data_IF_390553603187
#
_entry.id   IF_390553603187
#
_cell.length_a   1.000
_cell.length_b   1.000
_cell.length_c   1.000
_cell.angle_alpha   90.00
_cell.angle_beta   90.00
_cell.angle_gamma   90.00
#
_symmetry.space_group_name_H-M   'P 1'
#
loop_
_entity.id
_entity.type
_entity.pdbx_description
1 polymer ?
#
# COMPACT_ATOMS: atom_id res chain seq x y z
N UNK A 1 -15.38 -34.85 7.84
CA UNK A 1 -14.10 -33.72 6.71
C UNK A 1 -13.27 -34.94 6.15
N UNK A 2 -13.08 -34.55 4.80
CA UNK A 2 -11.84 -35.27 4.74
C UNK A 2 -10.78 -34.79 4.56
N UNK A 3 -9.53 -35.43 5.25
CA UNK A 3 -8.34 -34.40 5.03
C UNK A 3 -7.11 -35.15 4.03
N UNK A 4 -7.44 -34.16 2.98
CA UNK A 4 -6.09 -34.42 2.13
C UNK A 4 -4.60 -34.35 2.12
N UNK A 5 -3.89 -35.31 1.88
CA UNK A 5 -2.67 -35.35 2.26
C UNK A 5 -1.48 -34.51 0.92
N UNK A 6 -0.96 -33.27 1.08
CA UNK A 6 -0.20 -32.77 0.25
C UNK A 6 1.09 -32.86 0.91
N UNK A 7 2.13 -32.36 -0.60
CA UNK A 7 3.43 -32.74 -0.20
C UNK A 7 4.09 -31.25 -0.90
N UNK A 8 4.84 -30.89 -0.98
CA UNK A 8 5.54 -29.31 -1.24
C UNK A 8 6.96 -29.71 -0.69
N UNK A 9 8.34 -28.79 -1.03
CA UNK A 9 9.22 -28.33 -0.86
C UNK A 9 8.73 -26.61 0.29
N UNK A 10 8.12 -25.59 -0.41
CA UNK A 10 7.69 -24.69 0.07
C UNK A 10 6.18 -24.49 0.27
N UNK A 11 5.68 -23.99 1.59
CA UNK A 11 4.19 -24.06 1.59
C UNK A 11 4.15 -22.37 2.11
N UNK A 12 3.46 -21.43 1.10
CA UNK A 12 3.87 -19.77 1.71
C UNK A 12 2.20 -19.35 1.88
N UNK A 13 2.36 -18.69 2.56
CA UNK A 13 0.97 -18.39 2.90
C UNK A 13 0.95 -16.80 2.59
N UNK A 14 -0.42 -16.71 2.27
CA UNK A 14 -0.42 -15.68 1.64
C UNK A 14 -0.10 -15.29 -0.29
N UNK A 15 -0.91 -15.01 -1.02
CA UNK A 15 -0.45 -14.45 -2.13
C UNK A 15 -0.15 -13.43 -2.67
N UNK A 16 -0.06 -12.20 -1.62
CA UNK A 16 0.03 -10.95 -1.78
C UNK A 16 1.51 -10.67 -2.36
N UNK A 17 2.07 -9.68 -2.26
CA UNK A 17 2.98 -8.57 -3.19
C UNK A 17 4.33 -9.73 -2.19
N UNK A 18 4.26 -9.51 -1.04
CA UNK A 18 5.44 -10.51 -0.33
C UNK A 18 5.57 -11.78 -0.93
N UNK A 19 4.62 -12.85 -0.77
CA UNK A 19 4.35 -14.34 -1.24
C UNK A 19 4.26 -14.41 -2.77
N UNK A 20 4.19 -13.78 -3.58
CA UNK A 20 4.41 -13.67 -4.75
C UNK A 20 5.62 -13.32 -5.59
N UNK A 21 6.46 -12.31 -4.42
CA UNK A 21 8.13 -11.96 -4.97
C UNK A 21 8.67 -13.40 -4.58
N UNK A 22 7.97 -13.87 -3.44
CA UNK A 22 8.93 -15.10 -2.99
C UNK A 22 9.07 -16.27 -4.01
N UNK A 23 7.84 -16.75 -3.99
CA UNK A 23 7.17 -17.57 -5.00
C UNK A 23 7.89 -17.46 -6.46
N UNK A 24 8.23 -16.31 -6.81
CA UNK A 24 8.87 -16.19 -8.25
C UNK A 24 10.24 -16.05 -8.23
N UNK A 25 11.11 -16.07 -7.19
CA UNK A 25 12.42 -16.00 -7.20
C UNK A 25 12.49 -17.53 -7.03
N UNK A 26 11.82 -18.29 -6.01
CA UNK A 26 12.07 -19.83 -6.16
C UNK A 26 11.56 -20.69 -7.22
N UNK A 27 10.78 -20.07 -8.03
CA UNK A 27 10.24 -20.36 -9.15
C UNK A 27 11.81 -20.47 -10.49
N UNK A 28 12.10 -19.25 -10.23
CA UNK A 28 12.84 -18.80 -11.29
C UNK A 28 14.40 -19.42 -10.93
N UNK A 29 14.75 -19.25 -9.57
CA UNK A 29 16.28 -19.68 -9.40
C UNK A 29 16.46 -21.52 -9.27
N UNK A 30 15.49 -22.20 -8.67
CA UNK A 30 15.38 -23.13 -8.43
C UNK A 30 14.02 -24.09 -9.20
N UNK A 31 14.10 -25.58 -8.77
CA UNK A 31 13.48 -26.63 -9.21
C UNK A 31 12.40 -26.70 -8.13
N UNK A 32 12.32 -26.30 -6.77
CA UNK A 32 11.57 -26.34 -6.13
C UNK A 32 9.81 -26.20 -6.59
N UNK A 33 8.99 -27.33 -5.80
CA UNK A 33 7.60 -27.49 -5.77
C UNK A 33 7.22 -26.30 -4.96
N UNK A 34 5.69 -26.05 -4.87
CA UNK A 34 5.69 -24.48 -4.12
C UNK A 34 3.92 -24.68 -3.83
N UNK A 35 3.52 -24.64 -2.86
CA UNK A 35 2.07 -24.57 -2.43
C UNK A 35 1.87 -23.11 -2.07
N UNK A 36 0.62 -22.48 -2.40
CA UNK A 36 0.32 -21.20 -1.81
C UNK A 36 -0.89 -21.49 -1.74
N UNK A 37 -0.99 -20.98 -0.02
CA UNK A 37 -2.65 -20.54 0.45
C UNK A 37 -2.69 -19.61 0.33
N UNK A 38 -4.35 -19.18 0.29
CA UNK A 38 -4.81 -17.22 0.48
C UNK A 38 -5.96 -17.46 0.39
N UNK A 39 -7.01 -16.81 1.66
CA UNK A 39 -7.77 -16.90 1.65
C UNK A 39 -8.69 -16.60 1.16
N UNK A 40 -8.34 -15.26 0.38
CA UNK A 40 -8.72 -14.30 -0.83
C UNK A 40 -9.20 -15.34 -1.57
N UNK A 41 -9.99 -14.82 -2.78
CA UNK A 41 -10.30 -15.72 -3.99
C UNK A 41 -9.31 -15.17 -5.42
N UNK A 42 -8.54 -13.97 -5.30
CA UNK A 42 -7.86 -14.00 -6.47
C UNK A 42 -6.59 -13.25 -5.51
N UNK A 43 -5.27 -13.41 -6.37
CA UNK A 43 -3.71 -13.47 -6.19
C UNK A 43 -3.98 -12.38 -5.76
N UNK A 44 -3.37 -11.40 -4.84
CA UNK A 44 -3.10 -9.76 -4.64
C UNK A 44 -2.51 -9.09 -2.95
N UNK A 45 -2.96 -10.21 -2.04
CA UNK A 45 -3.73 -10.36 -0.77
C UNK A 45 -4.17 -8.90 -1.01
N UNK A 46 -3.89 -7.99 0.07
CA UNK A 46 -4.96 -7.01 0.67
C UNK A 46 -5.51 -6.23 -0.67
N UNK A 47 -5.10 -6.23 -1.76
CA UNK A 47 -5.23 -5.55 -2.85
C UNK A 47 -6.84 -5.87 -3.23
N UNK A 48 -7.12 -7.01 -3.17
CA UNK A 48 -8.94 -7.59 -2.76
C UNK A 48 -10.14 -6.70 -2.23
N UNK A 49 -9.65 -6.66 -0.87
CA UNK A 49 -10.34 -5.54 -0.37
C UNK A 49 -10.28 -4.37 -0.60
N UNK A 50 -9.28 -3.61 -1.78
CA UNK A 50 -8.90 -1.92 -1.32
C UNK A 50 -10.13 -1.42 -2.01
N UNK A 51 -10.00 -0.09 -1.84
CA UNK A 51 -11.49 1.05 -2.61
C UNK A 51 -10.25 1.65 -3.61
N UNK A 52 -11.64 1.17 -5.08
CA UNK A 52 -11.17 0.97 -5.94
C UNK A 52 -10.74 2.18 -6.70
N UNK A 53 -10.18 3.16 -5.97
CA UNK A 53 -9.38 4.37 -6.45
C UNK A 53 -8.03 4.64 -5.95
N UNK A 54 -7.53 3.36 -5.02
CA UNK A 54 -6.28 3.00 -4.59
C UNK A 54 -5.27 3.05 -5.51
N UNK A 55 -4.05 3.93 -5.35
CA UNK A 55 -3.10 3.65 -6.72
C UNK A 55 -1.78 3.52 -5.51
N UNK A 56 -1.02 2.90 -6.29
CA UNK A 56 0.63 2.83 -5.67
C UNK A 56 1.21 4.24 -5.20
N UNK A 57 1.84 4.22 -3.99
CA UNK A 57 2.38 5.64 -3.45
C UNK A 57 3.75 5.83 -4.17
N UNK A 58 4.39 4.77 -4.49
CA UNK A 58 5.64 4.81 -5.54
C UNK A 58 5.73 4.02 -6.64
N UNK A 59 6.58 5.34 -7.58
CA UNK A 59 6.52 4.67 -8.88
C UNK A 59 6.44 2.72 -8.91
N UNK A 60 5.45 2.70 -10.31
CA UNK A 60 5.04 1.26 -10.51
C UNK A 60 6.33 0.16 -10.81
N UNK A 61 7.47 0.68 -10.82
CA UNK A 61 8.62 0.48 -11.28
C UNK A 61 9.44 -0.23 -10.12
N UNK A 62 8.88 0.01 -9.25
CA UNK A 62 9.33 -0.37 -7.85
C UNK A 62 8.42 -1.21 -6.83
N UNK A 63 7.25 -2.14 -8.37
CA UNK A 63 6.75 -2.85 -7.48
C UNK A 63 5.91 -3.92 -8.14
N UNK A 64 6.36 -5.17 -7.94
CA UNK A 64 5.83 -6.21 -8.67
C UNK A 64 6.75 -7.77 -8.14
N UNK A 65 7.25 -8.39 -8.91
CA UNK A 65 7.86 -10.05 -8.95
C UNK A 65 9.10 -9.77 -9.88
N UNK A 66 10.00 -10.44 -10.27
CA UNK A 66 11.38 -10.02 -10.93
C UNK A 66 10.69 -10.89 -12.41
N UNK A 67 10.12 -11.79 -12.53
CA UNK A 67 10.09 -12.55 -14.16
C UNK A 67 8.86 -11.64 -14.65
N UNK A 68 8.09 -10.66 -14.56
CA UNK A 68 7.46 -9.37 -14.72
C UNK A 68 7.20 -8.57 -14.43
N UNK A 69 7.46 -7.16 -15.30
CA UNK A 69 7.10 -5.55 -15.17
C UNK A 69 5.63 -5.59 -14.69
N UNK A 70 5.55 -4.72 -13.98
CA UNK A 70 4.44 -3.97 -13.99
C UNK A 70 3.85 -2.71 -14.46
N UNK A 71 5.04 -1.85 -14.74
CA UNK A 71 5.61 -0.61 -15.25
C UNK A 71 5.10 -0.92 -16.53
N UNK A 72 4.52 0.14 -17.06
CA UNK A 72 4.27 0.46 -18.86
C UNK A 72 5.36 2.00 -19.23
N UNK A 73 5.83 1.99 -17.78
CA UNK A 73 7.03 3.57 -17.97
C UNK A 73 6.81 4.29 -18.37
N UNK A 74 5.34 4.61 -17.71
CA UNK A 74 4.74 6.00 -18.52
C UNK A 74 5.06 7.22 -17.52
N UNK A 75 4.77 8.39 -17.89
CA UNK A 75 5.02 9.59 -17.17
C UNK A 75 3.20 9.99 -17.37
N UNK A 76 3.01 10.43 -16.04
CA UNK A 76 1.29 11.10 -16.21
C UNK A 76 1.06 11.94 -16.78
N UNK A 77 0.20 12.97 -17.68
CA UNK A 77 0.54 14.20 -18.37
C UNK A 77 -0.83 15.62 -17.70
N UNK A 78 -1.94 14.83 -17.00
CA UNK A 78 -2.30 15.32 -15.91
C UNK A 78 -2.96 14.33 -14.29
N UNK A 79 -3.58 15.43 -13.93
CA UNK A 79 -3.88 14.80 -12.68
C UNK A 79 -2.49 15.25 -11.52
N UNK A 80 -2.59 14.69 -10.46
CA UNK A 80 -2.25 15.52 -9.12
C UNK A 80 -0.84 14.85 -9.26
N UNK A 81 -0.65 13.91 -10.36
CA UNK A 81 0.98 13.03 -10.26
C UNK A 81 1.24 13.90 -11.80
N UNK A 82 1.11 14.59 -12.23
CA UNK A 82 1.49 15.19 -13.39
C UNK A 82 3.07 15.14 -13.17
N UNK A 83 3.75 14.70 -14.63
CA UNK A 83 4.58 14.82 -14.77
C UNK A 83 6.06 13.99 -13.55
N UNK A 84 5.45 12.96 -13.62
CA UNK A 84 6.01 12.24 -12.28
C UNK A 84 5.62 10.88 -12.87
N UNK A 85 6.20 9.66 -12.78
CA UNK A 85 6.12 8.22 -13.09
C UNK A 85 4.94 7.96 -12.81
N UNK A 86 4.16 7.02 -13.91
CA UNK A 86 2.56 6.49 -13.37
C UNK A 86 2.67 5.61 -11.96
N UNK A 87 1.23 5.87 -11.45
CA UNK A 87 1.38 5.00 -10.39
C UNK A 87 0.20 3.88 -10.49
N UNK A 88 0.36 2.58 -10.70
CA UNK A 88 -0.84 1.46 -10.85
C UNK A 88 -1.65 1.51 -10.00
N UNK A 89 -2.57 1.64 -10.70
CA UNK A 89 -4.33 1.78 -9.80
C UNK A 89 -4.04 0.66 -8.91
N UNK A 90 -5.07 -0.28 -8.25
CA UNK A 90 -5.89 -1.56 -7.76
C UNK A 90 -5.81 -2.44 -8.64
N UNK A 91 -6.76 -1.94 -9.83
CA UNK A 91 -7.30 -2.68 -10.69
C UNK A 91 -5.57 -3.16 -11.72
N UNK A 92 -5.05 -2.28 -11.88
CA UNK A 92 -4.03 -2.42 -12.54
C UNK A 92 -3.03 -3.83 -11.55
N UNK A 93 -2.81 -3.83 -10.38
CA UNK A 93 -1.75 -4.17 -9.38
C UNK A 93 -2.47 -5.76 -9.16
N UNK A 94 -4.34 -5.64 -9.74
CA UNK A 94 -4.58 -7.29 -9.14
C UNK A 94 -4.71 -7.69 -10.72
N UNK A 95 -4.75 -6.89 -11.96
CA UNK A 95 -4.78 -7.89 -13.15
C UNK A 95 -3.42 -8.30 -13.33
N UNK A 96 -2.18 -7.67 -12.76
CA UNK A 96 -1.05 -7.78 -12.78
C UNK A 96 -0.40 -8.81 -12.29
N UNK A 97 -1.29 -9.46 -10.88
CA UNK A 97 -0.81 -10.57 -10.03
C UNK A 97 -1.37 -11.78 -10.51
N UNK A 98 -2.95 -11.67 -11.15
CA UNK A 98 -3.67 -12.51 -11.66
C UNK A 98 -3.15 -13.13 -12.89
N UNK A 99 -2.31 -12.17 -13.74
CA UNK A 99 -1.31 -12.64 -15.02
C UNK A 99 -0.38 -13.20 -14.05
N UNK A 100 0.33 -12.94 -13.34
CA UNK A 100 1.80 -13.60 -12.49
C UNK A 100 1.09 -15.02 -11.96
N UNK A 101 0.28 -15.25 -11.69
CA UNK A 101 -0.30 -16.63 -10.97
C UNK A 101 -0.69 -17.33 -12.29
N UNK A 102 -1.47 -16.77 -13.27
CA UNK A 102 -2.27 -17.62 -14.45
C UNK A 102 -0.80 -18.24 -15.76
N UNK A 103 -0.51 -17.53 -15.60
CA UNK A 103 0.49 -16.94 -16.74
C UNK A 103 2.13 -17.60 -16.99
N UNK A 104 2.62 -17.66 -15.34
CA UNK A 104 4.02 -17.81 -14.99
C UNK A 104 4.15 -18.80 -14.01
N UNK A 105 3.12 -18.96 -12.96
CA UNK A 105 3.68 -20.01 -11.66
C UNK A 105 2.38 -21.36 -12.05
N UNK A 106 0.90 -21.32 -12.20
CA UNK A 106 0.74 -22.11 -13.05
C UNK A 106 1.25 -22.89 -13.47
N UNK A 107 1.39 -22.60 -14.87
CA UNK A 107 2.21 -23.65 -16.37
C UNK A 107 3.32 -23.79 -16.24
N UNK A 108 3.83 -23.67 -15.45
CA UNK A 108 5.52 -24.33 -14.82
C UNK A 108 4.99 -25.30 -14.45
N UNK A 109 3.98 -25.69 -13.65
CA UNK A 109 3.62 -27.28 -13.14
C UNK A 109 4.32 -27.52 -11.39
N UNK A 110 4.68 -26.20 -11.06
CA UNK A 110 5.64 -26.39 -9.66
C UNK A 110 4.54 -25.68 -8.85
N UNK A 111 3.80 -25.23 -8.73
CA UNK A 111 2.67 -24.48 -8.45
C UNK A 111 1.65 -25.15 -8.03
N UNK A 112 1.04 -25.34 -6.86
CA UNK A 112 -0.46 -25.47 -6.75
C UNK A 112 -0.80 -23.93 -5.96
N UNK A 113 -1.58 -23.42 -5.95
CA UNK A 113 -2.63 -22.61 -5.56
C UNK A 113 -3.93 -22.94 -4.89
N UNK A 114 -4.15 -22.80 -3.86
CA UNK A 114 -5.67 -23.06 -2.59
C UNK A 114 -5.83 -21.40 -2.19
N UNK A 115 -6.24 -20.55 -3.31
CA UNK A 115 -7.28 -19.81 -2.82
C UNK A 115 -8.48 -20.04 -2.05
N UNK A 116 -9.15 -19.17 -1.55
CA UNK A 116 -10.41 -18.77 -0.37
C UNK A 116 -9.91 -20.14 0.75
N UNK A 117 -8.89 -20.55 1.17
CA UNK A 117 -8.22 -21.51 1.81
C UNK A 117 -7.56 -20.81 3.35
N UNK A 118 -7.83 -21.25 4.48
CA UNK A 118 -7.02 -20.11 5.61
C UNK A 118 -6.68 -21.33 6.12
N UNK A 119 -5.19 -20.95 6.08
CA UNK A 119 -4.22 -21.76 7.09
C UNK A 119 -4.44 -21.57 8.64
N UNK A 120 -4.44 -22.97 8.90
CA UNK A 120 -4.07 -22.95 10.57
C UNK A 120 -2.99 -23.66 11.73
N UNK A 121 -1.94 -23.54 10.89
CA UNK A 121 -0.92 -23.80 11.40
C UNK A 121 -0.44 -25.27 11.26
N UNK A 122 0.96 -24.83 11.82
CA UNK A 122 1.38 -26.54 11.38
C UNK A 122 1.47 -27.38 10.22
N UNK A 123 1.43 -26.56 8.53
CA UNK A 123 1.19 -27.57 7.75
C UNK A 123 -0.50 -27.68 7.33
N UNK A 124 -0.95 -27.15 7.91
CA UNK A 124 -2.33 -27.67 8.00
C UNK A 124 -3.26 -26.55 7.66
N UNK A 125 -4.39 -26.75 6.64
CA UNK A 125 -5.20 -25.35 5.74
C UNK A 125 -6.22 -26.31 5.41
N UNK A 126 -7.37 -25.24 5.61
CA UNK A 126 -8.99 -25.55 5.33
C UNK A 126 -9.28 -25.01 4.27
N UNK A 127 -10.65 -25.30 3.90
CA UNK A 127 -11.07 -24.54 2.62
C UNK A 127 -12.22 -23.91 3.09
N UNK A 128 -12.66 -22.41 2.87
CA UNK A 128 -13.69 -21.44 3.58
C UNK A 128 -15.15 -21.77 2.96
N UNK A 129 -14.88 -22.79 1.72
CA UNK A 129 -16.23 -22.64 0.82
C UNK A 129 -16.33 -24.34 1.37
N UNK A 130 -16.10 -25.29 1.71
CA UNK A 130 -16.15 -26.86 1.94
C UNK A 130 -15.68 -27.15 3.38
N UNK A 131 -15.93 -28.62 3.60
CA UNK A 131 -15.76 -29.29 4.92
C UNK A 131 -14.50 -29.98 4.07
N UNK A 132 -13.59 -29.38 3.43
CA UNK A 132 -12.37 -30.16 2.69
C UNK A 132 -11.06 -29.89 3.61
N UNK A 133 -10.52 -30.33 4.09
CA UNK A 133 -9.27 -29.75 5.01
C UNK A 133 -8.00 -30.60 4.20
N UNK A 134 -6.72 -29.87 4.41
CA UNK A 134 -5.28 -30.66 3.77
C UNK A 134 -4.44 -30.35 4.69
N UNK A 135 -3.46 -31.44 4.93
CA UNK A 135 -2.22 -31.73 5.80
C UNK A 135 -1.22 -31.68 4.60
N UNK A 136 -0.20 -30.57 4.67
CA UNK A 136 0.84 -30.09 3.61
C UNK A 136 2.25 -30.97 4.57
N UNK A 137 2.91 -32.04 4.16
CA UNK A 137 3.97 -32.42 4.33
C UNK A 137 5.11 -31.79 3.86
N UNK A 138 5.75 -30.79 4.21
CA UNK A 138 6.56 -29.40 3.91
C UNK A 138 8.23 -30.08 4.11
N UNK A 139 9.23 -30.25 2.79
CA UNK A 139 10.31 -30.92 2.55
C UNK A 139 11.12 -29.60 2.86
N UNK A 140 10.53 -28.48 2.74
CA UNK A 140 12.66 -27.44 3.63
C UNK A 140 11.69 -26.18 4.61
N UNK A 141 10.48 -25.39 4.09
CA UNK A 141 10.45 -24.06 4.75
C UNK A 141 8.66 -24.00 4.19
N UNK A 142 8.17 -23.44 5.78
CA UNK A 142 6.82 -22.27 5.58
C UNK A 142 7.07 -21.32 5.80
N UNK A 143 6.64 -20.23 4.74
CA UNK A 143 6.89 -19.15 4.51
C UNK A 143 5.85 -18.43 4.93
N UNK A 144 5.94 -17.35 5.78
CA UNK A 144 4.75 -16.45 6.28
C UNK A 144 4.44 -15.20 5.52
N UNK A 145 3.75 -14.90 4.40
CA UNK A 145 3.85 -14.12 3.97
C UNK A 145 3.04 -13.06 4.16
N UNK A 146 2.38 -13.39 5.41
CA UNK A 146 0.67 -12.30 5.60
C UNK A 146 1.68 -11.48 6.86
N UNK A 147 2.57 -11.53 7.36
CA UNK A 147 3.62 -11.19 8.75
C UNK A 147 3.45 -9.48 9.06
N UNK A 148 3.44 -9.06 7.48
CA UNK A 148 3.01 -7.17 8.05
C UNK A 148 1.86 -7.40 8.20
N UNK A 149 0.67 -8.01 8.05
CA UNK A 149 -1.07 -7.81 8.09
C UNK A 149 -1.42 -6.71 7.28
N UNK A 150 -0.93 -6.23 6.32
CA UNK A 150 -1.65 -5.19 5.66
C UNK A 150 -2.59 -5.29 5.17
N UNK A 151 -3.75 -4.19 5.74
CA UNK A 151 -5.49 -4.32 5.86
C UNK A 151 -5.59 -2.81 5.33
N UNK A 152 -6.66 -3.14 4.86
CA UNK A 152 -7.40 -1.49 4.65
C UNK A 152 -8.67 -1.34 5.69
N UNK A 153 -8.94 -0.37 5.95
CA UNK A 153 -9.93 0.20 7.07
C UNK A 153 -11.63 -0.30 6.15
N UNK A 154 -11.63 -1.02 5.50
CA UNK A 154 -13.07 -2.13 5.22
C UNK A 154 -12.96 -3.25 6.17
N UNK A 155 -11.67 -3.78 6.79
CA UNK A 155 -11.64 -4.94 7.42
C UNK A 155 -11.23 -4.74 8.90
N UNK A 156 -11.66 -3.31 9.63
CA UNK A 156 -11.61 -3.07 10.69
C UNK A 156 -12.51 -2.77 11.14
N UNK A 157 -12.82 -2.80 12.85
CA UNK A 157 -13.84 -2.50 13.01
C UNK A 157 -13.20 -1.12 14.24
N UNK A 158 -14.19 -0.55 13.71
CA UNK A 158 -13.38 1.35 14.47
C UNK A 158 -13.50 0.97 16.35
N UNK A 159 -12.44 1.36 16.77
CA UNK A 159 -12.31 1.76 18.44
C UNK A 159 -13.09 2.65 19.50
N UNK A 160 -14.02 3.20 18.16
CA UNK A 160 -14.56 4.70 18.40
C UNK A 160 -16.01 4.42 18.35
N UNK A 161 -17.17 5.00 19.06
CA UNK A 161 -18.47 4.64 19.02
C UNK A 161 -19.19 6.11 17.98
N UNK A 162 -19.91 5.32 17.20
CA UNK A 162 -20.24 6.15 16.30
C UNK A 162 -21.79 7.17 16.44
N UNK A 163 -21.79 8.14 16.90
CA UNK A 163 -22.86 8.80 17.46
C UNK A 163 -24.02 8.62 16.37
N UNK A 164 -25.38 8.73 17.03
CA UNK A 164 -26.52 8.22 16.07
C UNK A 164 -26.94 9.66 14.83
N UNK A 165 -26.84 8.98 13.44
CA UNK A 165 -27.08 9.91 12.69
C UNK A 165 -25.96 10.22 11.64
N UNK A 166 -24.70 9.81 12.37
CA UNK A 166 -23.54 9.55 11.50
C UNK A 166 -23.05 9.18 10.57
N UNK A 167 -22.88 9.54 9.54
CA UNK A 167 -22.58 8.41 7.72
C UNK A 167 -21.32 7.99 8.38
N UNK A 168 -21.14 7.55 8.85
CA UNK A 168 -19.67 6.49 9.12
C UNK A 168 -18.93 5.57 8.12
N UNK A 169 -18.51 5.41 7.33
CA UNK A 169 -18.02 4.61 6.19
C UNK A 169 -16.12 4.33 6.17
N UNK A 170 -15.51 3.14 5.44
CA UNK A 170 -14.91 3.11 4.70
C UNK A 170 -14.36 3.49 3.45
N UNK A 171 -13.52 3.61 2.77
CA UNK A 171 -12.85 4.48 1.94
C UNK A 171 -13.76 4.03 0.32
N UNK A 172 -13.68 2.74 0.71
CA UNK A 172 -14.62 1.79 -0.30
C UNK A 172 -15.95 2.22 -0.72
N UNK A 173 -16.33 3.39 0.28
CA UNK A 173 -18.24 3.37 0.29
C UNK A 173 -18.12 5.17 -0.28
N UNK A 174 -16.82 5.71 -0.54
CA UNK A 174 -16.99 6.83 -1.40
C UNK A 174 -17.44 7.06 -2.57
N UNK A 175 -17.12 5.94 -3.72
CA UNK A 175 -17.84 6.27 -5.10
C UNK A 175 -18.79 5.54 -5.16
N UNK A 176 -19.26 5.18 -4.17
CA UNK A 176 -20.99 4.95 -4.01
C UNK A 176 -22.00 6.33 -3.70
N UNK A 177 -21.50 7.71 -3.23
CA UNK A 177 -22.28 8.47 -2.92
C UNK A 177 -22.57 8.97 -4.19
N UNK A 178 -23.54 9.31 -4.53
CA UNK A 178 -24.70 9.88 -5.18
C UNK A 178 -24.99 11.51 -5.18
N UNK A 179 -24.90 11.64 -4.19
CA UNK A 179 -25.80 13.21 -3.31
C UNK A 179 -24.53 13.79 -2.79
N UNK A 180 -24.29 14.67 -2.64
CA UNK A 180 -23.38 16.30 -2.11
C UNK A 180 -23.88 16.10 -0.65
N UNK A 181 -22.66 16.21 0.10
CA UNK A 181 -22.67 15.86 1.62
C UNK A 181 -22.27 17.05 2.27
N UNK A 182 -23.04 18.24 3.11
CA UNK A 182 -22.51 18.55 4.15
C UNK A 182 -21.14 19.32 4.51
N UNK A 183 -20.28 18.28 4.51
CA UNK A 183 -18.85 18.39 4.42
C UNK A 183 -18.78 16.60 4.82
N UNK A 184 -16.91 16.43 4.44
CA UNK A 184 -15.99 15.20 4.57
C UNK A 184 -15.34 15.34 5.80
N UNK A 185 -15.33 14.09 6.94
CA UNK A 185 -13.89 14.38 7.81
C UNK A 185 -13.30 12.73 7.42
N UNK A 186 -12.09 13.18 7.87
CA UNK A 186 -11.11 11.83 7.16
C UNK A 186 -10.41 12.09 8.22
N UNK A 187 -10.30 10.65 8.61
CA UNK A 187 -10.04 10.18 10.31
C UNK A 187 -9.00 9.35 9.96
N UNK A 188 -7.58 9.96 10.75
CA UNK A 188 -6.14 9.41 10.27
C UNK A 188 -5.21 9.82 8.95
N UNK A 189 -3.61 10.41 9.88
CA UNK A 189 -2.90 10.85 8.68
C UNK A 189 -2.04 10.01 8.12
N UNK A 190 -2.17 8.79 7.90
CA UNK A 190 -1.31 7.97 7.18
C UNK A 190 -1.73 7.69 5.42
N UNK A 191 -1.22 7.16 4.93
CA UNK A 191 -1.59 6.37 3.10
C UNK A 191 -3.01 6.39 3.11
N UNK A 192 -3.81 6.03 3.52
CA UNK A 192 -5.24 5.80 3.18
C UNK A 192 -5.78 7.50 3.93
N UNK A 193 -5.51 7.87 4.33
CA UNK A 193 -6.15 9.35 4.93
C UNK A 193 -5.25 10.39 3.84
N UNK A 194 -4.36 9.80 3.28
CA UNK A 194 -4.08 11.20 2.45
C UNK A 194 -4.74 11.16 0.94
N UNK A 195 -5.04 9.43 0.66
CA UNK A 195 -6.35 8.99 -0.64
C UNK A 195 -7.40 9.73 -0.65
N UNK A 196 -8.10 9.25 0.34
CA UNK A 196 -9.03 9.84 0.50
C UNK A 196 -9.40 11.68 0.73
N UNK A 197 -8.41 12.33 0.83
CA UNK A 197 -8.15 13.80 0.29
C UNK A 197 -7.55 14.11 -0.74
N UNK A 198 -7.00 13.44 -1.62
CA UNK A 198 -6.75 13.47 -3.00
C UNK A 198 -7.96 13.39 -3.96
N UNK A 199 -9.12 12.17 -3.60
CA UNK A 199 -9.62 11.79 -4.32
C UNK A 199 -11.15 12.88 -4.30
N UNK A 200 -11.23 13.27 -2.78
CA UNK A 200 -12.00 14.37 -2.49
C UNK A 200 -11.61 15.66 -3.74
N UNK A 201 -10.56 15.92 -3.70
CA UNK A 201 -10.08 16.95 -4.38
C UNK A 201 -10.47 17.11 -5.73
N UNK A 202 -9.75 15.59 -6.27
CA UNK A 202 -9.70 15.16 -7.65
C UNK A 202 -11.41 15.67 -8.28
N UNK A 203 -12.38 15.26 -7.17
CA UNK A 203 -13.70 14.91 -7.64
C UNK A 203 -14.17 16.31 -6.95
N UNK A 204 -13.68 17.61 -7.14
CA UNK A 204 -13.73 18.93 -7.15
C UNK A 204 -14.74 19.44 -5.75
N UNK A 205 -14.37 18.63 -4.58
CA UNK A 205 -14.78 19.06 -2.87
C UNK A 205 -14.14 20.30 -2.50
N UNK A 206 -14.83 21.41 -2.21
CA UNK A 206 -13.87 22.15 -1.90
C UNK A 206 -13.56 22.18 -0.50
N UNK A 207 -11.97 22.33 -0.49
CA UNK A 207 -11.30 22.34 0.95
C UNK A 207 -11.67 22.84 2.24
N UNK A 208 -12.77 23.50 1.87
CA UNK A 208 -13.60 24.23 3.32
C UNK A 208 -14.30 22.79 3.81
N UNK A 209 -14.82 22.23 2.53
CA UNK A 209 -15.57 21.19 3.40
C UNK A 209 -14.85 20.15 3.83
N UNK A 210 -13.54 20.25 3.60
CA UNK A 210 -12.96 18.54 3.81
C UNK A 210 -12.56 18.77 5.61
N UNK A 211 -12.40 17.86 6.73
CA UNK A 211 -12.11 17.98 7.83
C UNK A 211 -11.01 17.05 7.72
N UNK A 212 -9.61 17.44 8.51
CA UNK A 212 -8.40 16.58 8.02
C UNK A 212 -8.18 15.96 9.69
N UNK A 213 -8.41 14.82 10.58
CA UNK A 213 -8.11 14.46 11.85
C UNK A 213 -6.97 13.65 11.31
N UNK A 214 -5.83 14.65 12.14
CA UNK A 214 -4.31 13.83 11.77
C UNK A 214 -3.84 13.64 12.85
N UNK A 215 -4.06 12.64 13.88
CA UNK A 215 -3.07 12.65 14.90
C UNK A 215 -1.82 11.82 14.81
N UNK A 216 -0.58 12.72 15.37
CA UNK A 216 0.68 12.76 15.14
C UNK A 216 0.43 12.75 13.38
N UNK A 217 0.69 14.55 13.04
CA UNK A 217 0.99 14.62 12.01
C UNK A 217 2.63 13.82 11.41
N UNK A 218 2.63 13.25 10.00
CA UNK A 218 3.42 12.84 9.64
C UNK A 218 4.56 13.96 8.86
N UNK A 219 6.05 13.68 8.78
CA UNK A 219 6.95 14.00 7.94
C UNK A 219 6.66 13.19 6.60
N UNK A 220 6.66 13.85 5.40
CA UNK A 220 6.81 13.35 4.15
C UNK A 220 7.62 13.09 3.19
N UNK A 221 8.23 12.40 2.33
CA UNK A 221 9.05 12.64 1.39
C UNK A 221 8.32 13.17 0.01
N UNK A 222 8.91 14.22 -0.43
CA UNK A 222 8.71 14.51 -2.17
C UNK A 222 9.11 13.07 -2.80
N UNK A 223 7.58 13.20 -3.59
CA UNK A 223 7.58 12.38 -4.57
C UNK A 223 8.67 12.06 -5.94
N UNK A 224 8.72 13.41 -5.88
CA UNK A 224 9.93 13.91 -7.10
C UNK A 224 11.38 13.23 -6.74
N UNK A 225 11.79 13.22 -5.34
CA UNK A 225 12.79 12.73 -5.17
C UNK A 225 13.08 11.28 -4.80
N UNK A 226 12.16 10.37 -5.32
CA UNK A 226 11.98 9.17 -5.23
C UNK A 226 11.66 8.59 -6.85
N UNK A 227 11.55 9.12 -7.82
CA UNK A 227 11.63 8.72 -9.42
C UNK A 227 12.84 7.56 -9.59
N UNK A 228 12.35 6.89 -10.54
CA UNK A 228 13.52 6.04 -11.00
C UNK A 228 14.15 6.34 -12.15
N UNK A 229 13.68 7.22 -13.00
CA UNK A 229 14.52 7.59 -14.26
C UNK A 229 15.44 8.48 -14.04
N UNK A 230 16.61 8.24 -15.08
CA UNK A 230 17.81 9.15 -15.38
C UNK A 230 17.64 10.85 -15.40
N UNK A 231 16.30 10.88 -15.92
CA UNK A 231 15.42 12.40 -15.68
C UNK A 231 15.35 13.09 -14.48
N UNK A 232 15.69 12.43 -13.72
CA UNK A 232 15.28 12.87 -12.26
C UNK A 232 16.32 12.67 -11.54
N UNK A 233 17.23 12.12 -11.84
CA UNK A 233 18.78 11.85 -11.15
C UNK A 233 18.85 12.95 -10.86
N UNK A 234 19.20 14.16 -10.80
CA UNK A 234 19.45 15.45 -10.13
C UNK A 234 18.26 15.77 -8.79
N UNK A 235 17.39 15.65 -8.83
CA UNK A 235 16.42 15.09 -7.69
C UNK A 235 16.16 14.07 -6.98
N UNK A 236 16.44 13.01 -7.07
CA UNK A 236 16.19 11.36 -6.28
C UNK A 236 17.80 11.64 -5.90
N UNK A 237 19.20 11.48 -6.44
CA UNK A 237 20.46 11.27 -6.13
C UNK A 237 21.00 12.63 -5.34
N UNK A 238 20.56 14.32 -5.50
CA UNK A 238 20.63 15.16 -4.80
C UNK A 238 19.78 15.04 -3.55
N UNK A 239 18.73 14.71 -3.25
CA UNK A 239 18.01 14.38 -2.14
C UNK A 239 18.85 13.77 -1.32
N UNK A 240 19.60 12.84 -2.05
CA UNK A 240 20.18 11.97 -1.13
C UNK A 240 21.05 12.41 -0.62
N UNK A 241 22.26 12.99 -1.37
CA UNK A 241 23.02 13.95 -1.03
C UNK A 241 22.76 14.78 0.38
N UNK A 242 21.91 15.82 -0.30
CA UNK A 242 21.44 16.43 0.68
C UNK A 242 20.84 16.07 2.20
N UNK A 243 20.34 14.53 2.43
CA UNK A 243 19.80 13.59 3.39
C UNK A 243 21.58 13.56 4.07
N UNK A 244 21.84 12.92 3.41
CA UNK A 244 23.89 12.83 3.38
C UNK A 244 24.49 14.15 4.34
N UNK A 245 24.56 15.03 3.86
CA UNK A 245 24.90 15.95 4.39
C UNK A 245 23.95 16.80 5.54
N UNK A 246 22.64 16.17 5.38
CA UNK A 246 21.97 16.82 7.01
C UNK A 246 22.31 15.91 7.99
N UNK A 247 22.65 14.84 7.88
CA UNK A 247 22.74 13.68 8.61
C UNK A 247 24.15 13.63 9.23
N UNK A 248 25.23 14.34 8.64
CA UNK A 248 26.40 14.84 8.95
C UNK A 248 26.65 15.89 10.12
N UNK A 249 25.92 17.39 9.30
CA UNK A 249 25.76 18.53 10.14
C UNK A 249 25.31 18.47 10.83
N UNK A 250 23.51 17.87 11.42
CA UNK A 250 22.93 17.95 12.25
C UNK A 250 23.29 17.48 13.88
N UNK A 251 23.35 18.76 14.17
CA UNK A 251 23.14 18.55 15.92
C UNK A 251 22.30 17.54 16.93
N UNK A 252 21.53 17.34 16.55
CA UNK A 252 20.05 16.52 16.58
C UNK A 252 19.33 15.99 16.29
N UNK A 253 18.45 15.75 16.41
CA UNK A 253 17.18 14.66 15.68
C UNK A 253 16.12 16.04 15.30
N UNK A 254 15.85 17.43 16.22
CA UNK A 254 15.03 18.17 15.33
C UNK A 254 15.90 18.81 14.66
N UNK A 255 17.26 19.38 14.87
CA UNK A 255 17.89 20.37 13.68
C UNK A 255 18.01 19.23 12.35
N UNK A 256 17.95 17.74 12.70
CA UNK A 256 18.23 17.02 10.89
C UNK A 256 17.08 17.53 10.27
N UNK A 257 15.51 17.34 10.95
CA UNK A 257 14.34 17.35 9.97
C UNK A 257 14.40 18.55 9.96
N UNK A 258 14.70 19.73 10.55
CA UNK A 258 14.66 20.91 9.87
C UNK A 258 15.38 21.50 8.62
N UNK A 259 16.51 20.66 8.48
CA UNK A 259 17.89 20.76 7.76
C UNK A 259 17.18 20.35 6.58
N UNK A 260 16.79 18.52 7.12
CA UNK A 260 16.30 17.79 5.56
C UNK A 260 14.91 18.91 4.94
N UNK A 261 14.10 19.28 6.11
CA UNK A 261 12.70 20.17 5.11
C UNK A 261 13.43 21.32 4.32
N UNK A 262 14.24 21.85 5.02
CA UNK A 262 15.11 23.35 3.99
C UNK A 262 15.93 22.94 2.98
N UNK A 263 16.39 21.84 2.57
CA UNK A 263 16.36 21.11 1.57
C UNK A 263 15.78 20.27 0.56
N UNK A 264 14.59 20.10 1.04
CA UNK A 264 13.48 19.83 0.08
C UNK A 264 13.66 18.10 -0.24
N UNK A 265 13.92 16.89 1.49
CA UNK A 265 14.11 16.33 1.33
C UNK A 265 12.36 15.69 1.98
N UNK A 266 12.25 16.24 2.96
CA UNK A 266 11.05 16.24 3.50
C UNK A 266 10.02 16.87 3.97
N UNK A 267 9.08 17.11 3.99
CA UNK A 267 8.17 18.21 3.59
C UNK A 267 6.80 17.59 5.48
N UNK A 268 6.03 19.14 5.52
CA UNK A 268 4.90 18.62 6.10
C UNK A 268 3.85 19.33 5.40
N UNK A 269 2.42 19.05 5.99
CA UNK A 269 1.46 19.34 5.09
C UNK A 269 1.12 20.92 5.87
N UNK A 270 1.09 21.13 7.23
CA UNK A 270 0.72 22.44 7.67
C UNK A 270 2.03 22.60 8.55
N UNK A 271 2.50 24.10 7.48
CA UNK A 271 3.82 24.92 8.43
C UNK A 271 3.72 25.11 10.17
N UNK A 272 2.78 24.75 10.12
CA UNK A 272 2.43 25.68 11.74
C UNK A 272 2.72 24.51 12.95
N UNK A 273 2.51 23.16 11.67
CA UNK A 273 2.33 21.95 12.94
C UNK A 273 3.81 21.02 12.70
N UNK A 274 4.42 21.25 13.67
CA UNK A 274 5.52 20.08 13.92
C UNK A 274 5.21 18.68 13.82
N UNK A 275 5.11 17.69 12.76
CA UNK A 275 5.24 16.40 12.90
C UNK A 275 5.54 15.56 13.57
N UNK A 276 5.20 14.50 14.14
CA UNK A 276 5.64 13.85 15.41
C UNK A 276 5.90 12.54 14.99
N UNK A 277 5.56 11.79 13.36
CA UNK A 277 5.53 10.77 12.94
C UNK A 277 6.78 10.88 11.46
N UNK A 278 7.17 10.08 11.11
CA UNK A 278 8.44 9.76 9.69
C UNK A 278 7.39 8.66 9.50
N UNK A 279 6.71 8.79 8.00
CA UNK A 279 5.70 8.12 7.16
C UNK A 279 6.65 7.76 5.74
N UNK A 280 6.43 6.71 5.36
CA UNK A 280 7.68 6.47 3.79
C UNK A 280 7.14 6.81 2.87
N UNK A 281 5.12 7.23 2.65
CA UNK A 281 4.91 7.36 1.37
C UNK A 281 5.38 8.51 0.37
N UNK A 282 5.67 8.31 -0.73
CA UNK A 282 5.98 9.70 -1.26
C UNK A 282 4.54 10.39 -1.67
N UNK A 283 4.78 11.72 -1.74
CA UNK A 283 3.63 12.70 -2.03
C UNK A 283 3.68 13.52 -2.99
N UNK A 284 2.95 14.21 -3.50
CA UNK A 284 3.28 14.97 -4.65
C UNK A 284 2.98 16.56 -4.34
N UNK A 285 3.99 17.66 -3.77
CA UNK A 285 3.37 18.87 -3.03
C UNK A 285 2.72 19.95 -4.00
N UNK A 286 2.57 19.88 -5.17
CA UNK A 286 1.47 20.77 -5.80
C UNK A 286 -0.12 20.03 -5.66
N UNK A 287 -0.42 18.88 -5.07
CA UNK A 287 -1.49 18.47 -4.69
C UNK A 287 -2.16 18.64 -3.47
N UNK A 288 -1.38 19.44 -2.47
CA UNK A 288 -1.66 19.97 -0.88
C UNK A 288 -1.52 21.43 -0.64
N UNK A 289 -0.24 21.45 -1.38
CA UNK A 289 -0.06 23.43 -0.92
C UNK A 289 -0.90 24.29 -1.80
N UNK A 290 -1.45 24.13 -2.68
CA UNK A 290 -2.47 24.65 -3.60
C UNK A 290 -3.85 24.71 -2.28
N UNK A 291 -3.54 23.81 -1.21
CA UNK A 291 -5.31 23.95 -0.68
C UNK A 291 -4.51 23.81 0.85
N UNK A 292 -3.71 25.10 1.33
CA UNK A 292 -3.51 25.49 2.42
C UNK A 292 -4.82 25.59 3.51
N UNK A 293 -6.14 25.66 3.00
CA UNK A 293 -7.30 25.82 4.03
C UNK A 293 -7.78 24.57 4.15
N UNK A 294 -7.19 23.74 4.01
CA UNK A 294 -7.98 22.23 4.82
C UNK A 294 -7.66 22.81 6.47
N UNK A 295 -8.98 22.17 6.86
CA UNK A 295 -9.35 22.21 8.36
C UNK A 295 -8.11 20.67 9.11
N UNK A 296 -7.28 21.23 9.52
CA UNK A 296 -6.14 19.99 9.99
C UNK A 296 -6.29 19.93 11.81
N UNK A 297 -6.92 19.16 11.91
CA UNK A 297 -7.26 18.90 13.68
C UNK A 297 -6.36 17.49 14.34
N UNK A 298 -5.01 18.42 14.77
CA UNK A 298 -3.95 17.61 15.48
C UNK A 298 -4.64 17.31 17.23
N UNK A 299 -5.55 15.89 16.96
CA UNK A 299 -6.24 15.33 18.50
C UNK A 299 -4.85 15.18 18.70
N UNK A 300 -4.61 15.51 19.98
CA UNK A 300 -3.97 14.12 20.96
C UNK A 300 -4.85 13.16 21.39
N UNK A 301 -5.26 11.71 21.10
CA UNK A 301 -5.64 10.76 21.63
C UNK A 301 -4.66 10.49 23.05
N UNK A 302 -5.41 10.37 23.96
CA UNK A 302 -4.84 10.45 25.66
C UNK A 302 -4.70 8.70 25.50
#
# INVERSE_FOLDING_TARGET
MSIQQLETDYLIIGSGAVGMAFADVLLTETDANIIIVDKHHKPGGHWNDAYSFVTLHQPSSFYGVSSRELCGGMIDKIGLNKGLSELASGAEVMAYFDKVMKHTFLPSGRVKYFPMCEYKGDGKFSSLLSDTSYEVKVNKKIIDGTYFKTSVPATHTPNFEIAKGVKFGPLNDLPSLTKPRDGYVIIGGGKTGIDAVLWLLENHIDPDNITWIMPRDAWLIDRKNTQPSRDFFTHTIGAQATQAEAIAEAENIEDLFNRLEKGGVLMRIDPNVRPQMFHVPPLVVKSLSNYAVLKILCVKVA
#
